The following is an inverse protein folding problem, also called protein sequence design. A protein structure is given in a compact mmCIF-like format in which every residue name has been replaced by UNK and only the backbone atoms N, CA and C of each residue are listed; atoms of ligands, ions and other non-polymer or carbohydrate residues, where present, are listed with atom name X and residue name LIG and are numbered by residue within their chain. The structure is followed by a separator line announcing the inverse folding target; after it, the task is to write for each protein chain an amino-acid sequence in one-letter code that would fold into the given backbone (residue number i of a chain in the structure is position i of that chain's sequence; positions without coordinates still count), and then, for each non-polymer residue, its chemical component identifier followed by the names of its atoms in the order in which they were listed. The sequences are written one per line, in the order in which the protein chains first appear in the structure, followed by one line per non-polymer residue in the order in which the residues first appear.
data_IF_245879481381
#
_entry.id   IF_245879481381
#
_cell.length_a   1.000
_cell.length_b   1.000
_cell.length_c   1.000
_cell.angle_alpha   90.00
_cell.angle_beta   90.00
_cell.angle_gamma   90.00
#
_symmetry.space_group_name_H-M   'P 1'
#
loop_
_entity.id
_entity.type
_entity.pdbx_description
1 polymer ?
#
# COMPACT_ATOMS: atom_id res chain seq x y z
N UNK A 1 4.92 7.99 8.81
CA UNK A 1 5.70 9.05 9.70
C UNK A 1 4.88 7.89 10.86
N UNK A 2 5.40 7.67 12.36
CA UNK A 2 5.39 6.57 13.36
C UNK A 2 4.59 7.50 14.19
N UNK A 3 3.13 7.14 14.93
CA UNK A 3 2.95 8.32 16.05
C UNK A 3 3.54 7.15 17.26
N UNK A 4 2.97 8.42 18.59
CA UNK A 4 3.15 7.79 19.74
C UNK A 4 2.76 6.57 20.36
N UNK A 5 1.39 6.89 20.09
CA UNK A 5 0.70 5.44 20.50
C UNK A 5 0.55 4.50 19.52
N UNK A 6 1.27 3.93 18.35
CA UNK A 6 1.26 2.66 17.33
C UNK A 6 2.78 1.91 17.75
N UNK A 7 3.47 2.82 18.92
CA UNK A 7 4.83 2.02 19.09
C UNK A 7 4.91 0.51 19.58
N UNK A 8 3.67 0.51 20.11
CA UNK A 8 3.38 -1.18 20.93
C UNK A 8 3.06 -1.98 19.45
N UNK A 9 1.97 -1.50 18.42
CA UNK A 9 1.73 -1.94 17.28
C UNK A 9 2.85 -2.04 16.32
N UNK A 10 3.83 -1.56 16.28
CA UNK A 10 5.26 -1.15 15.63
C UNK A 10 6.15 -2.48 15.97
N UNK A 11 6.13 -2.86 17.27
CA UNK A 11 6.89 -3.59 17.80
C UNK A 11 6.78 -5.15 17.43
N UNK A 12 4.51 -5.60 17.58
CA UNK A 12 4.23 -6.52 17.21
C UNK A 12 4.54 -6.92 15.60
N UNK A 13 4.65 -5.88 14.68
CA UNK A 13 4.70 -5.88 13.15
C UNK A 13 6.19 -6.29 13.26
N UNK A 14 6.98 -5.58 13.53
CA UNK A 14 8.49 -5.91 13.11
C UNK A 14 8.93 -7.27 13.73
N UNK A 15 8.38 -7.75 15.19
CA UNK A 15 8.47 -9.30 15.57
C UNK A 15 7.86 -10.06 14.41
N UNK A 16 6.94 -10.04 13.70
CA UNK A 16 6.66 -10.61 13.00
C UNK A 16 7.30 -10.91 11.45
N UNK A 17 8.26 -9.98 10.99
CA UNK A 17 9.18 -10.02 9.85
C UNK A 17 10.17 -11.51 9.84
N UNK A 18 10.17 -12.08 10.73
CA UNK A 18 11.51 -13.41 10.66
C UNK A 18 10.28 -14.02 9.86
N UNK A 19 8.96 -14.10 10.34
CA UNK A 19 7.63 -14.92 9.83
C UNK A 19 6.75 -14.15 8.77
N UNK A 20 6.66 -13.48 8.15
CA UNK A 20 6.02 -12.74 7.95
C UNK A 20 4.60 -13.40 6.80
N UNK A 21 3.38 -13.29 7.99
CA UNK A 21 2.04 -13.83 7.00
C UNK A 21 1.93 -13.35 5.67
N UNK A 22 1.26 -13.73 4.86
CA UNK A 22 1.07 -13.52 3.16
C UNK A 22 0.28 -11.87 3.49
N UNK A 23 -0.80 -12.47 4.62
CA UNK A 23 -1.99 -11.31 4.63
C UNK A 23 -1.74 -10.40 6.10
N UNK A 24 -1.68 -9.56 6.25
CA UNK A 24 -2.13 -8.36 7.10
C UNK A 24 -3.32 -7.56 7.08
N UNK A 25 -4.12 -7.92 8.63
CA UNK A 25 -4.97 -6.71 8.32
C UNK A 25 -5.51 -5.67 9.70
N UNK A 26 -4.83 -4.27 8.96
CA UNK A 26 -4.73 -3.75 10.16
C UNK A 26 -6.14 -3.18 10.51
N UNK A 27 -6.65 -3.54 11.81
CA UNK A 27 -7.78 -2.59 12.27
C UNK A 27 -8.10 -1.92 13.64
N UNK A 28 -8.69 -1.12 13.41
CA UNK A 28 -9.40 0.02 14.57
C UNK A 28 -9.95 1.32 13.90
N UNK A 29 -10.48 2.56 15.40
CA UNK A 29 -11.12 3.72 14.37
C UNK A 29 -9.92 4.52 13.51
N UNK A 30 -11.39 4.97 12.78
CA UNK A 30 -10.69 6.10 11.90
C UNK A 30 -10.25 7.04 12.53
N UNK A 31 -8.82 7.70 11.99
CA UNK A 31 -8.13 8.45 12.15
C UNK A 31 -6.88 8.20 13.28
N UNK A 32 -6.71 6.95 13.73
CA UNK A 32 -5.57 6.93 14.42
C UNK A 32 -4.09 6.57 13.46
N UNK A 33 -4.02 7.02 12.42
CA UNK A 33 -2.92 7.06 11.39
C UNK A 33 -2.74 5.18 10.85
N UNK A 34 -3.64 4.30 11.04
CA UNK A 34 -3.19 3.02 10.25
C UNK A 34 -3.29 3.20 9.15
N UNK A 35 -3.23 3.96 7.93
CA UNK A 35 -2.86 4.01 6.60
C UNK A 35 -1.05 4.63 6.84
N UNK A 36 -0.96 4.92 7.58
CA UNK A 36 0.45 5.82 7.32
C UNK A 36 1.57 4.74 8.19
N UNK A 37 0.83 4.09 9.43
CA UNK A 37 1.75 2.61 9.43
C UNK A 37 1.89 1.45 8.93
N UNK A 38 0.33 1.40 8.07
CA UNK A 38 0.62 0.42 7.16
C UNK A 38 1.88 1.12 5.66
N UNK A 39 1.55 1.83 5.84
CA UNK A 39 2.69 2.53 4.45
C UNK A 39 4.03 2.71 5.10
N UNK A 40 4.37 2.68 6.23
CA UNK A 40 5.34 3.00 6.75
C UNK A 40 6.55 1.53 6.93
N UNK A 41 5.36 0.57 7.30
CA UNK A 41 5.89 -0.87 7.50
C UNK A 41 6.38 -1.12 6.17
N UNK A 42 5.27 -1.04 5.03
CA UNK A 42 5.30 -1.36 3.86
C UNK A 42 6.84 -0.92 3.37
N UNK A 43 7.35 0.40 3.37
CA UNK A 43 8.44 1.06 3.28
C UNK A 43 9.61 0.29 4.11
N UNK A 44 9.74 -0.12 5.26
CA UNK A 44 10.56 -0.81 5.97
C UNK A 44 10.56 -2.47 5.41
N UNK A 45 10.02 -2.85 5.10
CA UNK A 45 9.82 -4.23 4.39
C UNK A 45 10.88 -4.21 2.88
N UNK A 46 10.54 -3.43 2.11
CA UNK A 46 10.83 -2.43 0.72
C UNK A 46 12.15 -2.28 1.02
N UNK A 47 12.67 -1.27 2.34
CA UNK A 47 14.03 -0.91 2.76
C UNK A 47 15.53 -1.95 2.39
N UNK A 48 16.36 -1.56 1.35
CA UNK A 48 17.29 -1.73 1.32
C UNK A 48 18.49 -2.33 2.74
N UNK A 49 18.56 -0.98 3.49
CA UNK A 49 19.25 -1.25 4.71
C UNK A 49 17.93 -0.83 5.82
N UNK A 50 17.34 -1.27 6.08
CA UNK A 50 16.30 -1.16 7.18
C UNK A 50 17.22 -0.93 8.63
N UNK A 51 16.96 -0.74 9.48
CA UNK A 51 17.17 0.27 10.59
C UNK A 51 17.05 -1.16 11.98
N UNK A 52 17.97 -1.31 12.92
CA UNK A 52 17.63 -3.05 13.87
C UNK A 52 16.13 -3.03 14.38
N UNK A 53 15.13 -1.72 14.38
CA UNK A 53 13.98 -1.84 14.92
C UNK A 53 13.10 -1.93 14.11
N UNK A 54 13.56 -1.73 12.22
CA UNK A 54 12.50 -2.39 10.90
C UNK A 54 12.25 -1.02 10.49
N UNK A 55 12.75 0.03 11.14
CA UNK A 55 12.52 1.74 10.37
C UNK A 55 13.14 1.83 9.20
N UNK A 56 12.22 1.91 8.04
CA UNK A 56 13.04 2.77 6.82
C UNK A 56 14.30 3.00 6.79
N UNK A 57 15.37 3.53 6.54
CA UNK A 57 16.55 4.16 6.48
C UNK A 57 16.56 5.61 5.91
N UNK A 58 15.62 6.11 4.88
CA UNK A 58 14.72 7.08 4.30
C UNK A 58 16.27 7.08 3.26
N UNK A 59 17.19 7.25 3.42
CA UNK A 59 18.10 7.36 2.17
C UNK A 59 18.24 6.01 0.82
N UNK A 60 18.02 4.95 1.09
CA UNK A 60 18.44 4.16 0.05
C UNK A 60 17.45 4.33 -1.38
N UNK A 61 17.93 3.97 -2.52
CA UNK A 61 17.06 4.42 -3.45
C UNK A 61 15.82 3.52 -3.09
N UNK A 62 15.14 2.54 -2.97
CA UNK A 62 14.00 1.92 -2.65
C UNK A 62 13.19 2.64 -2.03
N UNK A 63 13.64 3.39 -0.93
CA UNK A 63 13.18 4.47 0.05
C UNK A 63 12.69 6.26 -1.00
N UNK A 64 13.40 6.07 -1.69
CA UNK A 64 13.39 7.30 -2.39
C UNK A 64 12.16 7.02 -3.25
N UNK A 65 12.48 5.81 -3.96
CA UNK A 65 11.18 5.58 -4.82
C UNK A 65 9.46 5.44 -4.36
N UNK A 66 10.06 5.20 -3.24
CA UNK A 66 8.78 4.77 -1.89
C UNK A 66 8.31 5.76 -2.05
N UNK A 67 8.80 7.00 -1.31
CA UNK A 67 8.32 8.43 -1.05
C UNK A 67 7.95 9.11 -2.29
N UNK A 68 8.49 9.01 -3.46
CA UNK A 68 7.77 9.28 -4.66
C UNK A 68 6.47 8.82 -5.58
N UNK A 69 6.14 7.29 -4.57
CA UNK A 69 5.19 7.13 -5.38
C UNK A 69 5.16 6.10 -6.52
N UNK A 70 6.66 5.87 -6.81
CA UNK A 70 6.58 5.29 -7.60
C UNK A 70 7.75 3.64 -7.64
N UNK A 71 7.71 2.82 -6.71
CA UNK A 71 8.35 2.13 -6.12
C UNK A 71 7.46 0.60 -6.96
N UNK A 72 8.25 -0.18 -7.20
CA UNK A 72 8.10 -1.01 -8.14
C UNK A 72 7.29 -2.63 -7.99
N UNK A 73 7.90 -2.75 -6.78
CA UNK A 73 7.53 -3.75 -6.22
C UNK A 73 6.36 -3.28 -4.89
N UNK A 74 5.90 -1.82 -4.69
CA UNK A 74 4.85 -1.50 -4.77
C UNK A 74 3.80 -1.12 -4.71
N UNK A 75 2.56 -1.26 -4.33
CA UNK A 75 1.15 -0.81 -5.10
C UNK A 75 0.04 -0.61 -3.86
N UNK A 76 -0.24 0.40 -4.30
CA UNK A 76 -1.26 0.88 -3.33
C UNK A 76 -3.19 0.53 -4.03
N UNK A 77 -3.72 0.19 -3.67
CA UNK A 77 -4.94 -0.10 -4.11
C UNK A 77 -5.67 1.10 -3.03
N UNK A 78 -6.73 1.48 -4.11
CA UNK A 78 -7.72 2.79 -3.54
C UNK A 78 -8.85 3.22 -4.80
N UNK A 79 -10.33 3.67 -4.11
CA UNK A 79 -10.80 4.34 -4.81
C UNK A 79 -10.47 5.43 -5.81
N UNK A 80 -11.00 5.21 -7.09
CA UNK A 80 -10.83 6.45 -7.87
C UNK A 80 -11.28 8.20 -7.36
N UNK A 81 -11.86 8.07 -6.68
CA UNK A 81 -12.60 9.27 -5.48
C UNK A 81 -11.75 9.50 -4.41
N UNK A 82 -10.68 8.95 -4.44
CA UNK A 82 -9.53 9.35 -2.84
C UNK A 82 -8.45 9.34 -3.77
N UNK A 83 -8.04 9.07 -5.29
CA UNK A 83 -6.87 9.35 -5.80
C UNK A 83 -7.00 10.92 -6.48
N UNK A 84 -8.14 11.32 -6.79
CA UNK A 84 -8.82 12.53 -7.51
C UNK A 84 -8.27 13.98 -6.36
N UNK A 85 -8.52 13.35 -5.35
CA UNK A 85 -8.30 14.37 -3.41
C UNK A 85 -6.81 14.02 -3.44
N UNK A 86 -6.21 13.09 -3.78
CA UNK A 86 -4.75 13.64 -3.79
C UNK A 86 -3.83 14.07 -4.28
N UNK A 87 -4.09 14.35 -5.52
CA UNK A 87 -3.35 14.42 -6.78
C UNK A 87 -2.68 16.73 -6.54
N UNK A 88 -2.51 17.18 -5.42
CA UNK A 88 -1.69 18.03 -5.72
C UNK A 88 -0.21 17.85 -5.44
N UNK A 89 0.71 17.39 -6.41
CA UNK A 89 1.76 17.17 -6.63
C UNK A 89 2.43 16.62 -8.13
N UNK A 90 2.22 17.83 -9.56
CA UNK A 90 2.95 18.14 -10.55
C UNK A 90 2.93 16.98 -11.82
N UNK A 91 2.18 17.01 -12.39
CA UNK A 91 2.15 16.48 -14.02
C UNK A 91 1.39 16.72 -15.08
N UNK A 92 1.33 17.91 -15.45
CA UNK A 92 0.83 18.68 -16.40
C UNK A 92 0.48 17.33 -17.85
N UNK A 93 -0.83 17.29 -18.15
CA UNK A 93 -1.16 16.49 -19.23
C UNK A 93 -2.63 15.88 -19.69
N UNK A 94 -3.28 17.17 -20.70
CA UNK A 94 -4.37 17.48 -21.07
C UNK A 94 -5.27 16.59 -21.91
N UNK A 95 -5.80 15.91 -22.01
CA UNK A 95 -7.10 15.14 -22.57
C UNK A 95 -8.32 15.14 -22.04
N UNK A 96 -9.40 15.58 -22.62
CA UNK A 96 -10.75 15.87 -22.20
C UNK A 96 -11.54 14.35 -22.62
N UNK A 97 -11.87 13.74 -21.66
CA UNK A 97 -13.42 12.95 -21.83
C UNK A 97 -14.25 13.03 -20.80
N UNK A 98 -15.53 13.02 -20.56
CA UNK A 98 -16.74 13.22 -19.62
C UNK A 98 -16.09 12.69 -18.24
N UNK A 99 -16.22 13.34 -17.28
CA UNK A 99 -16.67 13.29 -15.85
C UNK A 99 -17.53 12.52 -15.24
N UNK A 100 -17.14 11.15 -15.14
CA UNK A 100 -17.92 10.53 -14.53
C UNK A 100 -17.18 10.55 -13.15
N UNK A 101 -18.25 10.53 -12.15
CA UNK A 101 -18.07 10.76 -10.97
C UNK A 101 -17.43 10.02 -10.26
N UNK A 102 -16.22 10.38 -9.71
CA UNK A 102 -15.23 9.00 -9.05
C UNK A 102 -15.65 8.42 -8.20
N UNK A 103 -15.62 6.71 -8.75
CA UNK A 103 -15.93 5.73 -7.93
C UNK A 103 -15.66 5.89 -6.52
N UNK A 104 -16.17 5.83 -5.07
CA UNK A 104 -15.98 5.18 -4.03
C UNK A 104 -15.93 3.97 -3.61
N UNK A 105 -15.93 2.94 -4.80
CA UNK A 105 -15.67 1.86 -4.62
C UNK A 105 -14.41 1.05 -5.16
N UNK A 106 -13.89 0.26 -4.60
CA UNK A 106 -12.74 -0.17 -5.54
C UNK A 106 -13.22 -1.91 -6.42
N UNK A 107 -13.04 -0.96 -7.76
CA UNK A 107 -13.88 -2.16 -9.01
C UNK A 107 -12.90 -3.40 -8.73
N UNK A 108 -13.61 -4.43 -9.16
CA UNK A 108 -13.30 -5.38 -9.73
C UNK A 108 -11.62 -6.02 -11.03
N UNK A 109 -11.87 -4.73 -11.66
CA UNK A 109 -10.95 -3.90 -12.91
C UNK A 109 -9.93 -4.05 -11.86
N UNK A 110 -9.77 -3.32 -10.98
CA UNK A 110 -8.40 -2.73 -9.89
C UNK A 110 -7.83 -4.13 -9.28
N UNK A 111 -8.66 -4.64 -8.60
CA UNK A 111 -8.14 -6.08 -8.22
C UNK A 111 -7.71 -6.78 -9.30
N UNK A 112 -8.29 -7.28 -10.72
CA UNK A 112 -7.78 -7.70 -11.01
C UNK A 112 -6.17 -7.91 -11.70
N UNK A 113 -6.18 -5.99 -11.67
CA UNK A 113 -5.20 -5.56 -12.24
C UNK A 113 -4.11 -5.94 -11.06
N UNK A 114 -4.07 -5.93 -10.02
CA UNK A 114 -3.54 -6.21 -8.69
C UNK A 114 -2.85 -7.06 -8.66
N UNK A 115 -4.21 -8.60 -9.04
CA UNK A 115 -3.69 -9.62 -8.92
C UNK A 115 -2.58 -10.45 -10.48
N UNK A 116 -2.73 -9.53 -10.63
CA UNK A 116 -1.60 -9.60 -12.43
C UNK A 116 -0.18 -9.11 -12.27
N UNK A 117 -0.43 -7.74 -11.31
CA UNK A 117 0.54 -7.52 -10.38
C UNK A 117 1.84 -8.35 -9.99
N UNK A 118 0.99 -8.68 -8.83
CA UNK A 118 1.43 -9.75 -7.79
C UNK A 118 1.66 -11.05 -8.86
N UNK A 119 1.32 -11.23 -9.91
CA UNK A 119 1.64 -12.80 -10.05
C UNK A 119 3.22 -12.54 -11.19
N UNK A 120 3.74 -10.71 -11.82
CA UNK A 120 4.77 -10.51 -11.87
C UNK A 120 6.19 -10.76 -11.24
N UNK A 121 6.86 -11.29 -11.39
CA UNK A 121 7.92 -11.47 -10.95
C UNK A 121 8.84 -10.65 -10.27
N UNK A 122 9.55 -10.24 -9.27
CA UNK A 122 10.02 -9.16 -8.18
C UNK A 122 10.81 -8.74 -9.11
N UNK A 123 11.12 -6.82 -8.91
CA UNK A 123 12.26 -6.76 -10.18
C UNK A 123 13.63 -6.61 -8.96
N UNK A 124 13.32 -6.76 -7.63
CA UNK A 124 14.82 -6.86 -7.03
C UNK A 124 14.96 -8.16 -6.01
N UNK A 125 14.14 -9.43 -6.26
CA UNK A 125 14.03 -10.66 -6.00
C UNK A 125 13.93 -10.29 -4.16
N UNK A 126 12.89 -9.57 -4.17
CA UNK A 126 12.60 -8.86 -2.23
C UNK A 126 10.94 -9.67 -2.23
N UNK A 127 10.77 -8.59 -1.34
CA UNK A 127 9.19 -8.87 -1.23
C UNK A 127 8.43 -8.44 -1.87
N UNK A 128 7.03 -8.68 -2.64
CA UNK A 128 6.18 -7.30 -3.31
C UNK A 128 4.78 -7.21 -2.04
N UNK A 129 4.78 -6.33 -2.18
CA UNK A 129 3.85 -5.37 -0.76
C UNK A 129 2.75 -4.24 -1.33
N UNK A 130 1.16 -5.03 -1.07
CA UNK A 130 0.44 -4.19 -1.61
C UNK A 130 -0.70 -3.93 -0.40
N UNK A 131 -0.83 -2.52 -0.72
CA UNK A 131 -1.79 -2.07 0.77
C UNK A 131 -3.01 -1.57 -0.04
N UNK A 132 -3.94 -2.13 0.36
CA UNK A 132 -5.59 -2.00 0.11
C UNK A 132 -5.82 -0.97 1.01
N UNK A 133 -6.34 0.24 1.03
CA UNK A 133 -7.26 0.96 1.38
C UNK A 133 -7.89 2.09 0.71
N UNK A 134 -9.05 2.54 1.32
CA UNK A 134 -9.54 1.91 2.68
C UNK A 134 -10.49 -0.11 2.20
N UNK A 135 -9.96 -0.94 3.10
CA UNK A 135 -10.54 -1.99 2.85
C UNK A 135 -11.87 -2.32 2.83
N UNK A 136 -12.98 -0.94 3.66
CA UNK A 136 -14.36 -1.53 3.25
C UNK A 136 -14.92 -1.03 1.86
N UNK A 137 -14.15 -0.35 0.95
CA UNK A 137 -14.52 0.20 -0.01
C UNK A 137 -14.52 -0.80 -0.90
N UNK A 138 -14.10 -1.86 -0.88
CA UNK A 138 -14.20 -3.32 -1.70
C UNK A 138 -15.41 -3.80 -2.37
N UNK A 139 -15.42 -4.37 -3.20
CA UNK A 139 -17.26 -5.14 -3.56
C UNK A 139 -16.36 -6.56 -3.31
N UNK A 140 -17.47 -6.95 -2.94
CA UNK A 140 -17.30 -8.60 -2.66
C UNK A 140 -17.29 -9.21 -3.52
N UNK A 141 -17.34 -8.65 -4.67
CA UNK A 141 -16.65 -10.05 -6.11
C UNK A 141 -14.88 -9.65 -5.48
N UNK A 142 -14.39 -8.58 -5.64
CA UNK A 142 -13.08 -7.77 -5.39
C UNK A 142 -12.61 -8.53 -4.51
N UNK A 143 -13.18 -8.71 -2.91
CA UNK A 143 -13.08 -9.74 -2.18
C UNK A 143 -13.27 -11.35 -2.06
N UNK A 144 -13.63 -11.98 -2.87
CA UNK A 144 -13.70 -13.11 -3.53
C UNK A 144 -12.37 -13.25 -4.46
N UNK A 145 -11.78 -12.71 -5.32
CA UNK A 145 -10.68 -13.00 -6.39
C UNK A 145 -9.55 -12.80 -5.10
N UNK A 146 -9.79 -11.75 -4.46
CA UNK A 146 -8.40 -11.85 -3.15
C UNK A 146 -8.40 -13.57 -2.33
N UNK A 147 -9.24 -14.03 -2.10
CA UNK A 147 -9.62 -15.42 -1.50
C UNK A 147 -8.41 -16.09 -2.51
N UNK A 148 -8.55 -15.86 -3.44
CA UNK A 148 -7.85 -16.79 -4.12
C UNK A 148 -6.22 -17.09 -4.40
N UNK A 149 -5.62 -15.29 -3.97
CA UNK A 149 -4.40 -14.97 -3.76
C UNK A 149 -3.77 -14.90 -2.61
N UNK A 150 -4.96 -15.01 -1.46
CA UNK A 150 -4.04 -15.06 -0.09
C UNK A 150 -3.70 -16.44 0.32
#
# INVERSE_FOLDING_TARGET
MLYPWQRDDWHRLTALRDRLPHALLLHGQQGIGKRDLALHFAQGLLCESALPDGQPCNTCSACHWFGQGNHPDFTVVRPEALEAGAGEAEGDGESSSKKKAPSKIIRMEQVRALIEAVGVGTHRAGLRVVVVYPLDALQTEGANALLKTL
#
